data_IF_329502880331
#
_entry.id   IF_329502880331
#
_cell.length_a   1.000
_cell.length_b   1.000
_cell.length_c   1.000
_cell.angle_alpha   90.00
_cell.angle_beta   90.00
_cell.angle_gamma   90.00
#
_symmetry.space_group_name_H-M   'P 1'
#
loop_
_entity.id
_entity.type
_entity.pdbx_description
1 polymer ?
#
# COMPACT_ATOMS: atom_id res chain seq x y z
N UNK A 1 42.10 -31.02 18.49
CA UNK A 1 40.69 -30.95 18.66
C UNK A 1 40.00 -29.84 19.36
N UNK A 2 39.25 -29.22 18.17
CA UNK A 2 38.49 -28.03 18.05
C UNK A 2 37.66 -27.63 19.18
N UNK A 3 38.03 -26.14 19.61
CA UNK A 3 37.10 -25.50 20.37
C UNK A 3 36.63 -24.16 20.05
N UNK A 4 36.24 -24.11 18.48
CA UNK A 4 35.71 -23.00 18.37
C UNK A 4 33.66 -22.57 18.84
N UNK A 5 34.10 -21.92 20.20
CA UNK A 5 32.91 -21.40 21.18
C UNK A 5 32.42 -20.27 20.85
N UNK A 6 31.28 -19.93 20.26
CA UNK A 6 30.26 -19.38 20.65
C UNK A 6 30.15 -17.53 20.55
N UNK A 7 30.03 -17.51 19.54
CA UNK A 7 29.80 -15.80 19.44
C UNK A 7 29.08 -15.31 18.28
N UNK A 8 28.22 -16.44 17.88
CA UNK A 8 26.91 -16.06 17.01
C UNK A 8 25.85 -16.23 17.38
N UNK A 9 25.18 -15.59 18.52
CA UNK A 9 23.56 -14.44 18.36
C UNK A 9 23.42 -13.42 18.36
N UNK A 10 24.50 -12.69 18.12
CA UNK A 10 24.10 -10.81 18.33
C UNK A 10 24.57 -10.13 16.61
N UNK A 11 24.00 -10.72 15.90
CA UNK A 11 24.00 -10.64 14.43
C UNK A 11 22.77 -10.50 13.68
N UNK A 12 21.91 -10.62 14.62
CA UNK A 12 20.26 -10.88 13.81
C UNK A 12 19.67 -9.72 13.74
N UNK A 13 20.05 -9.01 14.72
CA UNK A 13 19.25 -7.70 15.80
C UNK A 13 19.11 -6.44 14.87
N UNK A 14 20.40 -6.75 13.77
CA UNK A 14 19.99 -5.30 13.29
C UNK A 14 18.96 -5.04 11.95
N UNK A 15 18.71 -6.51 11.31
CA UNK A 15 18.49 -7.20 10.07
C UNK A 15 16.58 -5.93 9.45
N UNK A 16 16.29 -5.68 10.58
CA UNK A 16 15.05 -5.08 10.17
C UNK A 16 15.22 -3.39 10.27
N UNK A 17 16.05 -2.71 10.08
CA UNK A 17 16.70 -1.10 10.01
C UNK A 17 17.17 -1.36 8.24
N UNK A 18 15.92 -1.49 7.45
CA UNK A 18 16.38 -0.66 6.34
C UNK A 18 16.17 0.54 5.87
N UNK A 19 15.93 1.66 4.99
CA UNK A 19 15.44 3.10 4.73
C UNK A 19 14.35 2.71 4.55
N UNK A 20 13.31 4.02 4.32
CA UNK A 20 12.17 4.09 4.80
C UNK A 20 11.88 3.48 3.35
N UNK A 21 10.50 2.72 3.05
CA UNK A 21 10.26 2.99 1.60
C UNK A 21 9.89 3.71 0.59
N UNK A 22 10.44 4.15 -0.49
CA UNK A 22 10.06 5.11 -1.17
C UNK A 22 8.28 5.31 -1.44
N UNK A 23 8.20 6.66 -1.45
CA UNK A 23 6.88 6.80 -1.90
C UNK A 23 6.20 5.82 -2.84
N UNK A 24 6.76 5.56 -4.13
CA UNK A 24 6.47 4.80 -5.16
C UNK A 24 6.19 3.23 -4.54
N UNK A 25 6.91 2.91 -4.06
CA UNK A 25 6.80 1.62 -3.59
C UNK A 25 5.52 1.54 -2.32
N UNK A 26 5.39 2.37 -1.61
CA UNK A 26 4.11 2.71 -0.59
C UNK A 26 2.82 3.12 -1.13
N UNK A 27 2.97 3.78 -2.38
CA UNK A 27 1.45 3.78 -3.24
C UNK A 27 1.22 2.80 -3.62
N UNK A 28 2.39 1.88 -4.83
CA UNK A 28 1.86 0.64 -5.33
C UNK A 28 1.33 -0.13 -4.24
N UNK A 29 1.52 -0.54 -3.40
CA UNK A 29 1.32 -1.15 -2.67
C UNK A 29 0.36 -1.06 -2.02
N UNK A 30 -0.96 0.19 -1.84
CA UNK A 30 -1.93 0.58 -1.82
C UNK A 30 -2.70 0.38 -3.43
N UNK A 31 -2.39 0.82 -4.37
CA UNK A 31 -3.07 0.35 -6.06
C UNK A 31 -3.65 -1.32 -5.34
N UNK A 32 -2.21 -1.88 -5.34
CA UNK A 32 -2.19 -3.63 -5.56
C UNK A 32 -3.40 -3.76 -4.50
N UNK A 33 -3.53 -3.42 -3.26
CA UNK A 33 -4.59 -3.94 -2.49
C UNK A 33 -6.11 -3.17 -2.95
N UNK A 34 -6.05 -1.86 -3.73
CA UNK A 34 -7.41 -1.90 -3.66
C UNK A 34 -7.85 -2.48 -5.21
N UNK A 35 -6.95 -2.81 -5.62
CA UNK A 35 -7.14 -3.40 -6.67
C UNK A 35 -7.59 -5.53 -6.47
N UNK A 36 -7.15 -5.53 -5.55
CA UNK A 36 -7.33 -6.83 -4.88
C UNK A 36 -9.39 -6.84 -4.16
N UNK A 37 -8.93 -5.97 -3.20
CA UNK A 37 -10.32 -5.50 -2.99
C UNK A 37 -11.34 -5.43 -4.03
N UNK A 38 -11.14 -4.38 -4.79
CA UNK A 38 -12.15 -4.23 -6.03
C UNK A 38 -12.68 -5.59 -6.61
N UNK A 39 -11.68 -6.35 -6.91
CA UNK A 39 -12.18 -7.90 -7.51
C UNK A 39 -12.81 -8.41 -6.46
N UNK A 40 -13.35 -8.56 -5.35
CA UNK A 40 -14.18 -8.97 -4.29
C UNK A 40 -15.21 -8.59 -3.78
N UNK A 41 -14.90 -6.92 -4.52
CA UNK A 41 -16.12 -6.05 -3.60
C UNK A 41 -16.68 -5.23 -4.30
N UNK A 42 -17.82 -5.36 -5.19
CA UNK A 42 -18.23 -4.58 -5.82
C UNK A 42 -17.92 -3.16 -5.48
N UNK A 43 -18.09 -2.55 -4.88
CA UNK A 43 -18.60 -1.37 -3.82
C UNK A 43 -17.72 -0.53 -4.19
N UNK A 44 -16.16 -0.92 -4.23
CA UNK A 44 -14.91 -0.49 -3.89
C UNK A 44 -14.55 -0.42 -5.61
N UNK A 45 -14.95 -1.43 -6.58
CA UNK A 45 -14.61 -1.02 -8.01
C UNK A 45 -15.45 0.27 -8.82
N UNK A 46 -16.99 0.19 -8.35
CA UNK A 46 -17.76 1.20 -8.24
C UNK A 46 -17.06 2.68 -7.90
N UNK A 47 -16.45 3.02 -6.46
CA UNK A 47 -16.26 3.78 -6.00
C UNK A 47 -15.03 4.49 -6.39
N UNK A 48 -13.71 3.64 -7.42
CA UNK A 48 -12.76 4.25 -7.81
C UNK A 48 -12.63 4.50 -9.45
N UNK A 49 -14.06 4.14 -9.90
CA UNK A 49 -14.03 3.92 -11.31
C UNK A 49 -13.40 3.22 -11.97
N UNK A 50 -13.06 2.00 -11.38
CA UNK A 50 -12.23 0.58 -11.69
C UNK A 50 -12.78 -0.20 -12.59
N UNK A 51 -12.44 -0.06 -14.30
CA UNK A 51 -12.42 -1.22 -15.53
C UNK A 51 -11.35 -2.59 -14.79
N UNK A 52 -11.07 -3.28 -15.82
CA UNK A 52 -10.82 -4.70 -16.04
C UNK A 52 -9.26 -4.62 -15.57
N UNK A 53 -9.17 -3.31 -15.85
CA UNK A 53 -7.23 -3.23 -16.21
C UNK A 53 -6.92 -2.00 -14.77
N UNK A 54 -7.34 -2.58 -13.26
CA UNK A 54 -7.09 -1.96 -12.12
C UNK A 54 -5.93 -1.29 -12.00
N UNK A 55 -4.74 -1.56 -11.80
CA UNK A 55 -3.54 -1.62 -11.43
C UNK A 55 -2.67 -0.87 -12.41
N UNK A 56 -2.89 -0.71 -13.50
CA UNK A 56 -2.87 0.14 -14.66
C UNK A 56 -2.91 1.32 -14.55
N UNK A 57 -4.53 1.42 -14.87
CA UNK A 57 -5.07 2.39 -14.20
C UNK A 57 -4.58 3.63 -13.55
N UNK A 58 -4.91 2.87 -12.01
CA UNK A 58 -4.67 3.28 -10.86
C UNK A 58 -3.11 4.07 -10.85
N UNK A 59 -2.35 3.26 -11.58
CA UNK A 59 -0.52 3.33 -11.78
C UNK A 59 -0.75 4.66 -12.09
N UNK A 60 -0.94 4.91 -13.60
CA UNK A 60 -1.18 5.78 -14.56
C UNK A 60 -1.97 7.15 -13.72
N UNK A 61 -3.23 6.86 -13.55
CA UNK A 61 -3.54 8.06 -12.94
C UNK A 61 -3.11 8.58 -11.76
N UNK A 62 -2.42 7.87 -10.80
CA UNK A 62 -1.72 8.37 -9.72
C UNK A 62 -0.24 8.65 -10.01
N UNK A 63 0.83 8.80 -11.16
CA UNK A 63 1.95 8.49 -10.95
C UNK A 63 2.97 8.01 -10.69
N UNK A 64 2.49 6.46 -9.36
CA UNK A 64 3.08 5.94 -8.76
C UNK A 64 3.99 4.98 -9.60
N UNK A 65 4.39 4.75 -10.53
CA UNK A 65 4.67 3.89 -12.02
C UNK A 65 6.52 4.49 -11.57
N UNK A 66 6.56 6.02 -11.62
CA UNK A 66 7.66 6.68 -11.54
C UNK A 66 8.34 6.37 -9.73
N UNK A 67 9.73 6.28 -10.41
CA UNK A 67 10.41 5.79 -9.20
C UNK A 67 10.73 7.08 -8.62
N UNK A 68 10.64 8.46 -9.10
CA UNK A 68 10.78 9.95 -8.49
C UNK A 68 9.73 10.49 -8.12
N UNK A 69 8.40 9.54 -7.61
CA UNK A 69 6.99 9.88 -7.15
C UNK A 69 7.26 10.04 -6.08
N UNK A 70 6.31 11.12 -5.20
CA UNK A 70 6.39 11.91 -4.13
C UNK A 70 5.00 12.14 -3.70
N UNK A 71 4.37 11.80 -2.28
CA UNK A 71 3.37 12.21 -2.13
C UNK A 71 3.31 13.98 -1.60
N UNK A 72 2.54 14.71 -2.49
CA UNK A 72 2.56 16.28 -2.32
C UNK A 72 0.69 16.67 -1.96
N UNK A 73 0.34 16.21 -1.88
CA UNK A 73 -1.62 16.27 -1.47
C UNK A 73 -1.86 14.95 -2.24
N UNK A 74 -2.52 14.21 -1.37
CA UNK A 74 -2.43 13.85 0.18
C UNK A 74 -0.89 13.41 0.63
N UNK A 75 -0.27 13.76 1.93
CA UNK A 75 1.18 13.33 2.06
C UNK A 75 1.32 12.28 2.28
N UNK A 76 2.56 12.13 2.74
CA UNK A 76 3.09 10.27 3.23
C UNK A 76 2.24 10.07 4.01
N UNK A 77 2.37 10.94 5.04
CA UNK A 77 2.37 10.50 6.95
C UNK A 77 0.61 9.91 6.13
N UNK A 78 -0.42 10.81 5.85
CA UNK A 78 -1.77 11.06 5.77
C UNK A 78 -2.03 9.69 5.28
N UNK A 79 -1.32 9.27 4.05
CA UNK A 79 -1.30 7.96 3.04
C UNK A 79 -0.98 6.92 3.95
N UNK A 80 -0.22 6.85 4.97
CA UNK A 80 0.18 6.05 5.50
C UNK A 80 -0.91 5.36 6.82
N UNK A 81 -1.07 6.37 7.33
CA UNK A 81 -2.45 6.10 8.43
C UNK A 81 -3.59 6.19 7.81
N UNK A 82 -4.15 6.32 6.40
CA UNK A 82 -5.06 5.85 5.72
C UNK A 82 -4.96 4.73 5.05
N UNK A 83 -3.39 4.05 5.13
CA UNK A 83 -3.75 2.50 4.75
C UNK A 83 -3.93 1.04 5.49
N UNK A 84 -3.71 1.79 6.61
CA UNK A 84 -3.99 1.08 8.19
C UNK A 84 -4.93 -0.21 7.75
N UNK A 85 -6.07 0.02 7.33
CA UNK A 85 -7.34 -0.73 7.16
C UNK A 85 -6.85 -1.58 6.06
N UNK A 86 -6.17 -1.54 5.44
CA UNK A 86 -6.22 -2.31 3.95
C UNK A 86 -5.09 -3.63 4.67
N UNK A 87 -4.09 -3.32 5.71
CA UNK A 87 -2.92 -4.21 5.86
C UNK A 87 -3.45 -5.24 7.13
N UNK A 88 -5.40 -4.97 7.38
CA UNK A 88 -5.86 -6.01 8.42
C UNK A 88 -5.22 -7.25 8.38
N UNK A 89 -5.22 -7.92 7.16
CA UNK A 89 -5.00 -9.26 6.79
C UNK A 89 -3.23 -9.59 6.71
N UNK A 90 -2.48 -8.45 7.39
CA UNK A 90 -0.96 -8.32 7.58
C UNK A 90 -0.10 -7.57 6.24
N UNK A 91 0.98 -7.66 6.17
CA UNK A 91 1.60 -7.08 4.88
C UNK A 91 1.80 -7.87 4.02
N UNK A 92 1.64 -8.96 3.59
CA UNK A 92 1.41 -9.54 2.20
C UNK A 92 -0.39 -9.35 1.56
N UNK A 93 0.13 -9.29 0.35
CA UNK A 93 -0.64 -8.78 -1.28
C UNK A 93 -1.20 -10.47 -1.62
N UNK A 94 -1.08 -11.00 -0.87
CA UNK A 94 -1.49 -12.65 -1.35
C UNK A 94 -3.33 -12.92 -1.08
N UNK A 95 -3.48 -11.56 -0.29
CA UNK A 95 -4.76 -11.78 0.43
C UNK A 95 -5.30 -10.94 -0.03
N UNK A 96 -6.69 -10.38 -0.11
CA UNK A 96 -7.42 -9.26 -0.39
C UNK A 96 -7.79 -9.01 0.76
N UNK A 97 -7.48 -7.42 0.89
CA UNK A 97 -8.35 -7.11 2.27
C UNK A 97 -10.22 -7.12 1.92
N UNK A 98 -10.53 -7.21 3.60
CA UNK A 98 -11.71 -7.53 3.72
C UNK A 98 -12.84 -6.15 3.13
N UNK A 99 -14.06 -6.38 2.85
CA UNK A 99 -14.68 -5.59 1.44
C UNK A 99 -14.91 -4.31 2.98
N UNK A 100 -15.60 -4.62 4.36
CA UNK A 100 -15.30 -3.68 5.67
C UNK A 100 -14.01 -2.30 5.64
N UNK A 101 -12.90 -3.08 5.36
CA UNK A 101 -11.68 -2.12 5.22
C UNK A 101 -11.36 -1.70 4.10
N UNK A 102 -11.55 -1.88 3.01
CA UNK A 102 -11.82 -1.59 1.63
C UNK A 102 -12.55 -0.22 2.09
N UNK A 103 -13.83 -0.36 2.39
CA UNK A 103 -14.97 0.38 2.33
C UNK A 103 -14.28 1.72 3.38
N UNK A 104 -13.89 1.19 4.70
CA UNK A 104 -13.41 1.95 5.94
C UNK A 104 -12.60 2.80 5.20
N UNK A 105 -11.00 2.28 4.07
CA UNK A 105 -10.47 3.44 3.67
C UNK A 105 -11.27 4.43 2.92
N UNK A 106 -11.76 3.80 2.28
CA UNK A 106 -12.77 4.87 0.95
C UNK A 106 -13.58 6.27 1.67
N UNK A 107 -14.31 6.01 2.41
CA UNK A 107 -15.27 6.79 3.85
C UNK A 107 -14.34 7.33 4.75
N UNK A 108 -13.50 6.91 5.14
CA UNK A 108 -12.92 7.67 6.50
C UNK A 108 -11.73 8.36 5.55
N UNK A 109 -11.03 8.30 4.99
CA UNK A 109 -9.78 8.94 3.92
C UNK A 109 -10.48 9.66 2.95
N UNK A 110 -11.04 9.79 2.84
CA UNK A 110 -12.08 10.93 1.34
C UNK A 110 -10.61 11.50 0.77
N UNK A 111 -9.53 12.26 1.33
CA UNK A 111 -8.88 12.82 0.43
C UNK A 111 -7.53 11.94 0.20
N UNK A 112 -8.07 10.45 0.67
CA UNK A 112 -6.66 10.05 -0.12
C UNK A 112 -7.68 8.72 -0.71
N UNK A 113 -8.21 8.65 -1.16
CA UNK A 113 -9.68 7.89 -1.53
C UNK A 113 -9.10 8.37 -3.08
N UNK A 114 -9.95 9.97 -2.46
CA UNK A 114 -10.02 11.10 -3.88
C UNK A 114 -8.43 11.07 -4.67
N UNK A 115 -7.53 11.06 -4.23
CA UNK A 115 -6.67 11.20 -5.13
C UNK A 115 -6.18 9.65 -5.27
N UNK A 116 -6.61 8.30 -5.16
CA UNK A 116 -6.67 7.29 -6.15
C UNK A 116 -7.82 7.23 -7.04
N UNK A 117 -9.20 8.15 -6.49
CA UNK A 117 -9.92 8.28 -7.19
C UNK A 117 -9.69 9.24 -8.71
N UNK A 118 -8.86 10.35 -8.62
CA UNK A 118 -8.58 10.96 -9.54
C UNK A 118 -7.09 11.50 -9.75
N UNK A 119 -5.87 11.34 -9.02
CA UNK A 119 -4.95 11.54 -9.46
C UNK A 119 -4.10 12.65 -8.61
N UNK A 120 -3.05 13.08 -8.98
CA UNK A 120 -2.35 14.85 -8.06
C UNK A 120 -3.13 15.46 -8.58
N UNK A 121 -3.71 16.18 -7.91
CA UNK A 121 -4.28 17.83 -8.55
C UNK A 121 -3.42 18.73 -9.35
#
# INVERSE_FOLDING_TARGET
MRRLIRWWPLVCLTACSGPDAPDAAVCRDVVVRLCQAAAVCPGVAVQLDLGLACDASLLQRTGCEGEAFAFTSPTRERVLECREPLLSWGMSTDLPPACGDATRFLTECPDVAGFFREGQP
#
